data_IF_761648431521
#
_entry.id   IF_761648431521
#
_cell.length_a   1.000
_cell.length_b   1.000
_cell.length_c   1.000
_cell.angle_alpha   90.00
_cell.angle_beta   90.00
_cell.angle_gamma   90.00
#
_symmetry.space_group_name_H-M   'P 1'
#
loop_
_entity.id
_entity.type
_entity.pdbx_description
1 polymer ?
#
# COMPACT_ATOMS: atom_id res chain seq x y z
N UNK A 1 -2.89 -2.22 -13.93
CA UNK A 1 -1.68 -1.46 -13.76
C UNK A 1 -1.37 -1.36 -12.28
N UNK A 2 -0.27 -1.76 -12.49
CA UNK A 2 0.62 -2.01 -11.20
C UNK A 2 1.90 -1.10 -10.47
N UNK A 3 1.47 -0.62 -9.43
CA UNK A 3 2.31 0.47 -8.76
C UNK A 3 3.49 -0.22 -7.99
N UNK A 4 4.70 -0.09 -8.92
CA UNK A 4 5.86 -0.87 -8.36
C UNK A 4 6.45 -0.23 -7.49
N UNK A 5 6.00 0.76 -6.08
CA UNK A 5 6.55 1.21 -5.06
C UNK A 5 5.70 2.06 -4.50
N UNK A 6 5.11 1.62 -3.13
CA UNK A 6 4.15 2.60 -2.35
C UNK A 6 4.76 2.20 -0.89
N UNK A 7 4.14 2.58 -0.10
CA UNK A 7 4.24 2.34 1.96
C UNK A 7 3.01 2.22 2.66
N UNK A 8 2.26 1.66 1.88
CA UNK A 8 0.79 1.61 2.47
C UNK A 8 0.51 0.81 3.57
N UNK A 9 1.66 0.18 3.89
CA UNK A 9 1.63 -0.54 5.67
C UNK A 9 2.38 0.21 6.67
N UNK A 10 2.51 1.79 6.36
CA UNK A 10 2.63 2.55 6.94
C UNK A 10 1.74 3.39 8.37
N UNK A 11 1.72 4.11 9.36
CA UNK A 11 0.65 4.12 10.18
C UNK A 11 -0.47 5.54 9.99
N UNK A 12 0.46 6.64 8.44
CA UNK A 12 -0.53 7.30 7.82
C UNK A 12 -1.45 6.83 7.14
N UNK A 13 -1.88 5.87 7.08
CA UNK A 13 -2.98 5.20 6.38
C UNK A 13 -3.30 4.17 7.21
N UNK A 14 -3.09 4.30 8.02
CA UNK A 14 -3.98 3.24 9.21
C UNK A 14 -5.34 3.31 9.03
N UNK A 15 -5.86 4.90 9.19
CA UNK A 15 -7.50 5.41 9.38
C UNK A 15 -8.44 5.41 8.09
N UNK A 16 -7.34 5.28 6.56
CA UNK A 16 -7.94 5.12 5.27
C UNK A 16 -7.61 4.34 4.18
N UNK A 17 -6.47 3.39 4.85
CA UNK A 17 -6.19 2.12 4.11
C UNK A 17 -6.98 1.61 3.00
N UNK A 18 -8.49 0.74 3.35
CA UNK A 18 -9.44 1.22 2.56
C UNK A 18 -10.07 1.48 1.83
N UNK A 19 -10.15 2.76 2.14
CA UNK A 19 -10.16 3.83 1.12
C UNK A 19 -9.18 3.95 -0.04
N UNK A 20 -8.07 4.13 0.54
CA UNK A 20 -6.74 4.65 -0.36
C UNK A 20 -6.73 3.16 -1.82
N UNK A 21 -7.18 2.15 -1.25
CA UNK A 21 -7.06 0.96 -2.04
C UNK A 21 -8.18 0.73 -3.30
N UNK A 22 -9.71 1.37 -2.59
CA UNK A 22 -10.75 1.02 -3.24
C UNK A 22 -10.33 2.64 -4.53
N UNK A 23 -10.08 3.48 -3.88
CA UNK A 23 -9.84 4.64 -5.11
C UNK A 23 -8.88 4.18 -6.01
N UNK A 24 -7.98 3.62 -5.81
CA UNK A 24 -6.58 3.05 -6.31
C UNK A 24 -7.28 1.80 -7.52
N UNK A 25 -8.11 1.08 -7.09
CA UNK A 25 -8.68 0.18 -8.35
C UNK A 25 -9.85 0.83 -8.91
N UNK A 26 -10.55 1.67 -8.97
CA UNK A 26 -11.25 2.86 -9.45
C UNK A 26 -10.19 3.17 -10.67
N UNK A 27 -9.48 3.65 -10.24
CA UNK A 27 -8.40 4.40 -11.57
C UNK A 27 -7.62 3.01 -12.45
N UNK A 28 -7.97 1.53 -11.89
CA UNK A 28 -6.91 0.95 -12.71
C UNK A 28 -5.61 0.00 -12.31
N UNK A 29 -5.53 0.76 -10.80
CA UNK A 29 -3.96 0.18 -9.84
C UNK A 29 -4.76 -1.00 -9.01
N UNK A 30 -4.41 -2.22 -9.17
CA UNK A 30 -5.02 -3.50 -8.52
C UNK A 30 -3.75 -4.27 -7.99
N UNK A 31 -2.75 -3.79 -8.33
CA UNK A 31 -1.37 -4.38 -7.76
C UNK A 31 -0.60 -3.66 -7.09
N UNK A 32 0.35 -3.52 -6.26
CA UNK A 32 0.92 -3.24 -5.54
C UNK A 32 2.61 -3.94 -5.28
N UNK A 33 3.64 -3.38 -5.49
CA UNK A 33 4.59 -3.62 -4.50
C UNK A 33 4.76 -2.65 -3.24
N UNK A 34 5.02 -3.25 -1.72
CA UNK A 34 5.38 -2.41 -0.65
C UNK A 34 6.63 -3.18 -0.40
N UNK A 35 8.01 -1.91 -0.74
CA UNK A 35 9.20 -2.09 0.07
C UNK A 35 9.12 -1.91 1.09
N UNK A 36 9.82 -2.83 2.28
CA UNK A 36 9.92 -2.55 3.76
C UNK A 36 10.91 -2.07 3.77
N UNK A 37 11.90 -1.20 4.11
CA UNK A 37 12.55 -0.70 5.23
C UNK A 37 13.29 -0.98 6.03
N UNK A 38 13.33 -1.43 6.56
CA UNK A 38 13.60 -2.72 7.69
C UNK A 38 12.93 -4.00 7.84
N UNK A 39 13.69 -4.85 9.00
CA UNK A 39 12.94 -5.70 9.11
C UNK A 39 11.87 -6.28 9.79
N UNK A 40 11.21 -4.85 10.77
CA UNK A 40 10.02 -4.75 11.26
C UNK A 40 9.05 -4.74 9.96
N UNK A 41 8.71 -3.99 9.57
CA UNK A 41 8.62 -3.49 8.28
C UNK A 41 7.89 -4.88 7.44
N UNK A 42 8.88 -5.63 7.19
CA UNK A 42 8.72 -6.50 6.52
C UNK A 42 8.20 -7.46 6.62
N UNK A 43 7.55 -7.24 7.66
CA UNK A 43 6.61 -8.58 8.27
C UNK A 43 5.14 -7.98 8.84
N UNK A 44 5.14 -6.81 7.93
CA UNK A 44 4.15 -5.83 7.73
C UNK A 44 2.81 -6.01 6.89
N UNK A 45 2.06 -6.02 6.94
CA UNK A 45 0.68 -6.14 5.60
C UNK A 45 0.26 -4.28 5.28
#
# INVERSE_FOLDING_TARGET
MIDSHCHLNFEQFDEDRDQVLTNAAEVGVRRFINPSIDLETSRRL
#
